data_IF_413192300836
#
_entry.id   IF_413192300836
#
_cell.length_a   1.000
_cell.length_b   1.000
_cell.length_c   1.000
_cell.angle_alpha   90.00
_cell.angle_beta   90.00
_cell.angle_gamma   90.00
#
_symmetry.space_group_name_H-M   'P 1'
#
loop_
_entity.id
_entity.type
_entity.pdbx_description
1 polymer ?
#
# COMPACT_ATOMS: atom_id res chain seq x y z
N UNK A 1 -5.50 7.69 -17.29
CA UNK A 1 -5.24 6.64 -17.47
C UNK A 1 -3.76 6.49 -18.18
N UNK A 2 -3.05 5.57 -18.12
CA UNK A 2 -1.35 5.28 -18.53
C UNK A 2 -1.42 5.66 -20.49
N UNK A 3 -2.63 4.80 -21.15
CA UNK A 3 -2.23 5.51 -22.38
C UNK A 3 -2.75 6.59 -22.85
N UNK A 4 -3.54 7.74 -21.91
CA UNK A 4 -4.07 8.50 -22.22
C UNK A 4 -3.52 9.56 -21.88
N UNK A 5 -2.86 9.57 -20.52
CA UNK A 5 -2.26 10.90 -19.84
C UNK A 5 -0.67 10.92 -19.62
N UNK A 6 -0.01 9.63 -19.50
CA UNK A 6 1.39 10.08 -19.33
C UNK A 6 2.30 8.67 -19.72
N UNK A 7 1.67 8.18 -20.69
CA UNK A 7 2.54 7.19 -21.38
C UNK A 7 3.63 7.71 -22.06
N UNK A 8 3.30 8.41 -23.21
CA UNK A 8 4.43 9.68 -23.73
C UNK A 8 5.55 10.08 -22.37
N UNK A 9 5.12 11.18 -21.31
CA UNK A 9 5.88 11.20 -20.64
C UNK A 9 6.90 10.14 -19.70
N UNK A 10 6.41 9.13 -19.74
CA UNK A 10 7.18 7.84 -19.31
C UNK A 10 7.92 7.77 -20.10
N UNK A 11 7.63 7.36 -21.56
CA UNK A 11 8.51 6.76 -23.15
C UNK A 11 9.52 8.00 -22.85
N UNK A 12 9.72 9.14 -22.74
CA UNK A 12 10.70 9.93 -22.72
C UNK A 12 11.72 10.40 -21.60
N UNK A 13 11.43 9.41 -20.88
CA UNK A 13 12.64 8.75 -19.44
C UNK A 13 11.79 10.15 -18.44
N UNK A 14 10.64 10.51 -18.37
CA UNK A 14 10.12 10.41 -17.01
C UNK A 14 9.72 10.46 -15.88
N UNK A 15 10.08 10.28 -14.80
CA UNK A 15 9.77 9.86 -13.66
C UNK A 15 8.46 9.76 -13.45
N UNK A 16 8.04 8.57 -13.06
CA UNK A 16 6.74 9.23 -12.53
C UNK A 16 6.04 8.34 -10.99
N UNK A 17 5.56 9.24 -10.39
CA UNK A 17 5.26 8.83 -9.19
C UNK A 17 4.01 8.56 -8.94
N UNK A 18 3.00 7.20 -8.16
CA UNK A 18 1.60 6.87 -8.66
C UNK A 18 1.24 6.84 -6.99
N UNK A 19 0.38 7.95 -6.88
CA UNK A 19 -0.70 7.17 -5.17
C UNK A 19 -1.41 6.40 -5.75
N UNK A 20 -0.62 5.13 -5.39
CA UNK A 20 -1.58 3.75 -5.89
C UNK A 20 -1.12 3.44 -7.32
N UNK A 21 -1.32 2.16 -7.06
CA UNK A 21 -0.75 1.23 -8.62
C UNK A 21 -1.29 0.00 -8.66
N UNK A 22 -1.14 -1.06 -9.52
CA UNK A 22 -1.04 -2.34 -9.68
C UNK A 22 -1.69 -2.63 -8.00
N UNK A 23 -0.30 -2.47 -7.55
CA UNK A 23 -0.06 -3.13 -6.44
C UNK A 23 -1.08 -2.59 -5.49
N UNK A 24 -1.96 -1.74 -5.34
CA UNK A 24 -2.49 -1.18 -4.75
C UNK A 24 -4.14 -2.56 -4.77
N UNK A 25 -4.28 -2.37 -6.02
CA UNK A 25 -5.34 -3.95 -6.69
C UNK A 25 -4.62 -5.67 -6.02
N UNK A 26 -3.34 -5.15 -5.95
CA UNK A 26 -3.20 -6.83 -5.26
C UNK A 26 -3.21 -7.05 -4.05
N UNK A 27 -3.03 -5.71 -2.70
CA UNK A 27 -3.68 -5.57 -1.81
C UNK A 27 -5.61 -6.54 -1.47
N UNK A 28 -5.72 -5.56 -2.58
CA UNK A 28 -7.59 -5.54 -2.11
C UNK A 28 -8.01 -6.43 -2.70
N UNK A 29 -7.24 -7.62 -3.53
CA UNK A 29 -8.31 -8.51 -4.09
C UNK A 29 -7.56 -10.06 -3.26
N UNK A 30 -6.51 -9.98 -2.87
CA UNK A 30 -5.66 -11.39 -2.57
C UNK A 30 -6.08 -11.14 -1.41
N UNK A 31 -6.57 -10.37 -0.45
CA UNK A 31 -7.39 -10.72 0.96
C UNK A 31 -9.00 -11.21 0.84
N UNK A 32 -9.43 -11.59 -0.30
CA UNK A 32 -10.44 -11.96 -0.74
C UNK A 32 -10.48 -13.56 -0.83
N UNK A 33 -9.38 -14.06 -0.69
CA UNK A 33 -9.04 -15.51 -0.96
C UNK A 33 -8.39 -16.37 0.39
N UNK A 34 -8.72 -17.04 0.80
CA UNK A 34 -8.34 -17.36 2.30
C UNK A 34 -7.36 -18.41 1.72
N UNK A 35 -7.22 -19.01 0.54
CA UNK A 35 -6.07 -20.23 0.09
C UNK A 35 -4.82 -19.84 -0.03
N UNK A 36 -3.96 -19.74 0.08
CA UNK A 36 -2.85 -19.37 0.02
C UNK A 36 -2.13 -19.50 -1.78
N UNK A 37 -3.00 -20.95 -2.26
CA UNK A 37 -2.42 -20.79 -3.58
C UNK A 37 -3.34 -20.07 -4.22
N UNK A 38 -4.32 -19.96 -4.29
CA UNK A 38 -5.47 -19.43 -4.84
C UNK A 38 -4.76 -17.79 -4.49
N UNK A 39 -4.64 -17.66 -3.48
CA UNK A 39 -3.72 -15.84 -3.59
C UNK A 39 -2.57 -16.16 -4.53
N UNK A 40 -1.80 -17.11 -4.71
CA UNK A 40 -0.55 -16.94 -5.42
C UNK A 40 -0.67 -16.80 -6.74
N UNK A 41 -1.69 -17.71 -7.22
CA UNK A 41 -2.60 -18.00 -8.78
C UNK A 41 -3.24 -16.31 -9.29
N UNK A 42 -3.74 -15.84 -8.20
CA UNK A 42 -4.48 -14.81 -8.44
C UNK A 42 -3.68 -13.39 -8.72
N UNK A 43 -2.23 -13.36 -7.84
CA UNK A 43 -1.52 -12.72 -7.88
C UNK A 43 -0.88 -12.49 -9.33
N UNK A 44 -0.07 -13.93 -9.64
CA UNK A 44 0.46 -14.44 -11.03
C UNK A 44 -0.47 -14.03 -12.38
N UNK A 45 -1.68 -14.04 -12.25
CA UNK A 45 -3.01 -13.67 -13.08
C UNK A 45 -2.76 -12.19 -12.94
N UNK A 46 -2.72 -11.70 -12.27
CA UNK A 46 -2.87 -10.03 -12.32
C UNK A 46 -1.85 -9.41 -12.56
N UNK A 47 -0.47 -10.12 -12.65
CA UNK A 47 0.74 -9.11 -12.80
C UNK A 47 0.74 -9.32 -14.65
N UNK A 48 0.66 -10.73 -15.14
CA UNK A 48 0.54 -11.13 -16.51
C UNK A 48 -0.93 -10.44 -16.82
N UNK A 49 -2.07 -10.08 -16.58
CA UNK A 49 -2.87 -9.16 -17.24
C UNK A 49 -2.07 -7.82 -17.05
N UNK A 50 -1.77 -7.09 -16.09
CA UNK A 50 -1.45 -5.83 -16.01
C UNK A 50 -0.29 -5.12 -16.66
N UNK A 51 0.80 -6.08 -15.99
CA UNK A 51 2.03 -5.91 -17.09
C UNK A 51 2.50 -6.39 -18.20
N UNK A 52 1.73 -7.47 -18.58
CA UNK A 52 2.36 -8.19 -20.01
C UNK A 52 1.21 -8.02 -21.34
N UNK A 53 -0.23 -8.09 -20.70
CA UNK A 53 -1.39 -7.82 -21.33
C UNK A 53 -1.89 -6.55 -21.92
N UNK A 54 -1.86 -6.14 -20.88
CA UNK A 54 -2.22 -4.65 -20.62
C UNK A 54 -0.91 -3.56 -21.22
N UNK A 55 0.17 -3.67 -20.80
CA UNK A 55 1.14 -3.17 -21.22
C UNK A 55 1.20 -2.16 -19.95
N UNK A 56 1.14 -2.59 -19.00
CA UNK A 56 1.25 -0.70 -17.59
C UNK A 56 2.94 -1.52 -17.77
N UNK A 57 3.74 -0.04 -17.29
CA UNK A 57 5.16 -0.72 -16.91
C UNK A 57 5.22 -0.81 -15.72
N UNK A 58 5.87 -1.74 -15.24
CA UNK A 58 6.26 -2.35 -14.10
C UNK A 58 6.97 -1.09 -13.19
N UNK A 59 6.66 -0.82 -12.30
CA UNK A 59 7.83 -0.32 -11.10
C UNK A 59 8.74 -0.55 -10.57
N UNK A 60 9.86 0.51 -11.01
CA UNK A 60 11.36 0.12 -10.30
C UNK A 60 11.49 -0.25 -8.85
N UNK A 61 10.43 0.96 -8.29
CA UNK A 61 10.21 0.81 -6.61
C UNK A 61 8.91 0.61 -6.18
N UNK A 62 8.48 0.16 -5.02
CA UNK A 62 7.25 -0.07 -3.95
C UNK A 62 7.38 0.62 -3.28
N UNK A 63 6.96 1.75 -2.39
CA UNK A 63 7.03 2.16 -1.14
C UNK A 63 6.06 2.28 0.00
N UNK A 64 5.58 1.42 0.46
CA UNK A 64 4.38 0.95 1.34
C UNK A 64 4.84 2.15 2.56
N UNK A 65 4.19 3.19 2.39
CA UNK A 65 3.41 3.82 3.98
C UNK A 65 2.76 2.69 4.88
N UNK A 66 3.63 2.47 5.92
CA UNK A 66 3.11 1.34 7.24
C UNK A 66 2.89 2.06 7.95
N UNK A 67 1.35 2.10 8.40
CA UNK A 67 0.82 2.42 9.74
C UNK A 67 0.42 1.26 10.60
N UNK A 68 0.53 1.06 11.93
CA UNK A 68 0.10 0.25 12.55
C UNK A 68 -1.47 0.19 12.40
N UNK A 69 -1.92 -1.39 12.79
CA UNK A 69 -3.39 -1.45 12.44
C UNK A 69 -3.96 -1.08 13.73
N UNK A 70 -3.73 -0.36 14.70
CA UNK A 70 -4.03 0.44 16.20
C UNK A 70 -4.23 1.87 15.76
N UNK A 71 -3.31 2.42 15.23
CA UNK A 71 -2.79 3.58 15.07
C UNK A 71 -4.16 3.39 14.01
N UNK A 72 -4.52 2.76 12.67
CA UNK A 72 -5.11 2.99 11.43
C UNK A 72 -6.38 3.13 12.25
N UNK A 73 -6.74 2.15 12.95
CA UNK A 73 -7.95 1.90 13.68
C UNK A 73 -8.68 3.32 14.75
N UNK A 74 -7.97 4.29 14.99
CA UNK A 74 -7.57 5.33 16.06
C UNK A 74 -8.22 6.21 15.42
N UNK A 75 -7.04 6.47 14.33
CA UNK A 75 -7.02 7.52 13.34
C UNK A 75 -9.06 7.66 12.88
N UNK A 76 -8.97 6.20 12.02
CA UNK A 76 -10.68 6.60 11.58
C UNK A 76 -11.55 6.17 12.13
N UNK A 77 -11.33 6.33 13.96
CA UNK A 77 -12.49 6.42 14.80
C UNK A 77 -12.64 7.95 15.30
N UNK A 78 -11.06 8.82 15.24
CA UNK A 78 -11.79 9.98 15.60
C UNK A 78 -12.46 10.50 13.96
N UNK A 79 -12.50 10.18 13.10
CA UNK A 79 -12.61 10.62 11.60
C UNK A 79 -14.44 10.35 11.57
N UNK A 80 -15.44 9.18 12.26
CA UNK A 80 -16.62 8.47 12.48
C UNK A 80 -16.89 9.31 13.97
N UNK A 81 -16.43 9.66 14.41
CA UNK A 81 -16.66 10.50 15.70
C UNK A 81 -17.36 11.75 15.55
N UNK A 82 -16.62 12.21 14.34
CA UNK A 82 -17.15 13.48 13.33
C UNK A 82 -18.16 13.50 12.93
N UNK A 83 -18.76 12.71 12.39
CA UNK A 83 -19.83 12.35 11.36
C UNK A 83 -20.81 11.31 11.54
N UNK A 84 -20.91 11.33 13.05
CA UNK A 84 -22.06 10.71 13.73
C UNK A 84 -23.17 9.61 13.37
N UNK A 85 -22.28 8.59 13.33
CA UNK A 85 -22.95 7.21 12.50
C UNK A 85 -23.05 6.28 14.10
N UNK A 86 -24.09 5.22 13.90
CA UNK A 86 -24.01 4.23 14.49
C UNK A 86 -23.20 2.62 13.71
N UNK A 87 -22.25 2.16 14.29
CA UNK A 87 -21.11 1.65 13.66
C UNK A 87 -20.97 -0.09 14.41
N UNK A 88 -20.91 -0.59 15.15
CA UNK A 88 -21.22 -1.68 16.05
C UNK A 88 -20.77 -2.73 14.83
N UNK A 89 -21.52 -3.30 13.48
CA UNK A 89 -21.11 -4.24 12.91
C UNK A 89 -20.14 -3.56 11.60
N UNK A 90 -20.72 -2.70 10.97
CA UNK A 90 -19.59 -2.00 10.25
C UNK A 90 -18.42 -1.95 10.77
N UNK A 91 -18.20 -1.99 11.65
CA UNK A 91 -16.50 -1.62 12.32
C UNK A 91 -15.93 -3.36 12.82
N UNK A 92 -16.93 -4.02 12.96
CA UNK A 92 -16.27 -5.20 12.70
C UNK A 92 -15.73 -5.98 11.33
N UNK A 93 -17.20 -5.75 11.04
CA UNK A 93 -16.31 -6.28 8.90
C UNK A 93 -15.11 -4.96 8.71
N UNK A 94 -14.81 -3.72 9.18
CA UNK A 94 -13.90 -2.92 8.73
C UNK A 94 -12.39 -3.54 9.70
N UNK A 95 -12.80 -3.91 10.79
CA UNK A 95 -11.53 -4.78 11.51
C UNK A 95 -11.14 -5.74 10.79
N UNK A 96 -11.79 -7.01 10.70
CA UNK A 96 -11.52 -7.69 10.22
C UNK A 96 -10.63 -7.89 8.59
N UNK A 97 -11.25 -7.29 8.13
CA UNK A 97 -11.14 -6.33 6.68
C UNK A 97 -8.91 -5.69 6.47
N UNK A 98 -9.27 -4.88 8.00
CA UNK A 98 -7.88 -4.18 8.00
C UNK A 98 -6.75 -5.22 8.20
N UNK A 99 -7.27 -5.96 9.36
CA UNK A 99 -6.26 -7.04 9.84
C UNK A 99 -5.48 -8.29 8.69
N UNK A 100 -6.55 -8.43 7.89
CA UNK A 100 -6.46 -9.24 6.24
C UNK A 100 -5.92 -8.38 5.43
N UNK A 101 -5.46 -7.26 5.77
CA UNK A 101 -4.58 -6.33 4.44
C UNK A 101 -3.66 -6.16 5.26
N UNK A 102 -3.31 -5.56 6.25
CA UNK A 102 -2.34 -6.03 7.14
C UNK A 102 -1.03 -7.51 7.03
N UNK A 103 -1.79 -8.22 7.36
CA UNK A 103 -1.60 -9.72 6.63
C UNK A 103 -0.94 -9.69 5.23
N UNK A 104 -1.59 -9.18 4.42
CA UNK A 104 -1.42 -9.07 2.92
C UNK A 104 0.13 -8.25 2.90
N UNK A 105 0.22 -6.87 3.50
CA UNK A 105 1.15 -6.28 3.28
C UNK A 105 2.83 -7.01 3.85
N UNK A 106 2.50 -7.80 4.95
CA UNK A 106 3.45 -8.76 5.55
C UNK A 106 4.08 -9.62 3.49
N UNK A 107 3.12 -10.31 3.38
CA UNK A 107 3.19 -11.37 2.30
C UNK A 107 4.12 -10.71 1.24
N UNK A 108 2.86 -9.21 0.50
CA UNK A 108 3.56 -8.57 -0.24
C UNK A 108 4.77 -7.72 -0.24
N UNK A 109 5.33 -7.35 0.62
CA UNK A 109 6.55 -6.98 1.28
C UNK A 109 7.77 -8.15 0.95
N UNK A 110 7.53 -9.41 2.01
CA UNK A 110 8.64 -10.49 1.47
C UNK A 110 8.66 -10.83 0.10
N UNK A 111 7.47 -11.20 -0.97
CA UNK A 111 6.90 -11.82 -2.20
C UNK A 111 8.08 -10.77 -3.16
N UNK A 112 7.43 -9.53 -3.07
CA UNK A 112 7.70 -8.88 -4.24
C UNK A 112 9.12 -7.49 -3.77
N UNK A 113 9.81 -7.72 -2.30
CA UNK A 113 10.64 -6.65 -1.97
C UNK A 113 10.49 -5.62 -2.21
N UNK A 114 9.32 -5.14 -1.29
CA UNK A 114 8.65 -3.86 -1.74
C UNK A 114 9.59 -3.34 -0.08
N UNK A 115 9.68 -2.11 -0.47
CA UNK A 115 10.34 -0.72 0.85
C UNK A 115 9.31 -0.66 1.90
N UNK A 116 9.25 -0.83 3.05
CA UNK A 116 8.70 -0.55 4.43
C UNK A 116 9.11 0.79 4.71
N UNK A 117 8.43 1.60 4.75
CA UNK A 117 8.17 2.97 5.82
C UNK A 117 7.64 2.90 6.78
N UNK A 118 7.90 3.09 7.60
CA UNK A 118 7.46 3.22 8.86
C UNK A 118 6.56 4.46 8.97
N UNK A 119 5.51 4.88 9.43
CA UNK A 119 4.96 6.15 9.20
C UNK A 119 4.79 6.46 10.61
N UNK A 120 5.23 5.87 12.29
CA UNK A 120 5.27 5.76 13.40
C UNK A 120 6.58 5.63 13.86
N UNK A 121 6.78 6.25 14.82
CA UNK A 121 7.78 5.78 16.13
C UNK A 121 6.85 4.87 17.30
N UNK A 122 7.43 3.50 17.63
CA UNK A 122 7.00 2.85 19.09
C UNK A 122 7.76 3.41 20.11
N UNK A 123 7.31 4.46 20.82
CA UNK A 123 7.70 4.68 21.95
C UNK A 123 7.71 3.66 22.70
N UNK A 124 8.67 3.93 23.98
CA UNK A 124 9.56 2.77 24.83
C UNK A 124 8.13 2.58 25.72
N UNK A 125 7.25 3.10 25.77
CA UNK A 125 5.73 3.82 27.24
C UNK A 125 4.84 2.44 25.66
N UNK A 126 5.09 1.94 25.17
CA UNK A 126 3.83 1.05 23.78
C UNK A 126 2.83 1.93 23.19
N UNK A 127 3.27 3.10 23.31
CA UNK A 127 2.33 4.50 22.74
C UNK A 127 3.33 4.31 21.20
N UNK A 128 2.32 4.92 20.06
CA UNK A 128 2.75 5.47 18.91
C UNK A 128 3.39 6.63 18.57
N UNK A 129 4.00 7.21 18.19
CA UNK A 129 3.99 8.93 17.77
C UNK A 129 4.06 8.90 16.73
N UNK A 130 3.34 9.55 15.39
CA UNK A 130 3.36 9.74 14.05
C UNK A 130 4.31 10.35 14.03
N UNK A 131 5.51 10.36 13.05
CA UNK A 131 6.59 10.51 12.45
C UNK A 131 6.11 11.69 11.34
N UNK A 132 6.75 12.79 11.68
CA UNK A 132 6.42 14.42 10.90
C UNK A 132 6.73 13.87 9.10
N UNK A 133 6.20 14.85 8.51
CA UNK A 133 5.96 14.58 7.11
C UNK A 133 7.56 14.31 6.40
N UNK A 134 8.36 15.08 7.07
CA UNK A 134 9.97 15.37 6.30
C UNK A 134 10.13 14.15 6.85
N UNK A 135 10.48 13.22 8.01
CA UNK A 135 10.92 12.19 8.39
C UNK A 135 10.24 10.89 7.47
N UNK A 136 9.16 10.97 7.24
CA UNK A 136 8.64 10.10 6.22
C UNK A 136 9.51 10.30 4.44
N UNK A 137 9.12 11.62 4.42
CA UNK A 137 9.72 11.89 3.20
C UNK A 137 11.55 11.22 2.74
N UNK A 138 12.47 11.72 3.90
CA UNK A 138 13.64 11.59 3.94
C UNK A 138 13.74 9.54 3.91
N UNK A 139 13.22 9.10 4.47
CA UNK A 139 12.84 7.46 4.20
C UNK A 139 12.57 7.16 2.69
N UNK A 140 11.69 7.71 2.05
CA UNK A 140 11.04 7.53 0.44
C UNK A 140 11.95 8.08 0.01
N UNK A 141 12.79 8.87 0.45
CA UNK A 141 13.84 9.12 -1.03
C UNK A 141 15.41 8.89 -0.90
N UNK A 142 15.41 8.30 0.54
CA UNK A 142 16.93 6.98 0.46
C UNK A 142 16.55 6.11 -0.18
N UNK A 143 15.47 5.75 -0.26
CA UNK A 143 14.87 4.35 -1.38
C UNK A 143 15.30 4.49 -2.39
N UNK A 144 14.98 5.96 -2.89
CA UNK A 144 14.71 5.83 -4.79
C UNK A 144 15.85 6.80 -5.13
N UNK A 145 16.88 6.85 -4.55
CA UNK A 145 17.57 8.22 -4.62
C UNK A 145 18.87 7.16 -5.76
N UNK A 146 19.18 6.07 -5.34
CA UNK A 146 19.82 5.30 -6.46
C UNK A 146 19.11 4.65 -8.00
N UNK A 147 17.74 5.39 -7.87
CA UNK A 147 17.24 4.73 -9.03
C UNK A 147 16.76 6.40 -9.86
N UNK A 148 16.99 7.29 -9.61
CA UNK A 148 17.37 8.92 -9.98
C UNK A 148 18.47 9.00 -11.13
N UNK A 149 18.17 9.58 -12.11
CA UNK A 149 18.86 9.88 -13.08
C UNK A 149 20.36 10.59 -12.81
#
# INVERSE_FOLDING_TARGET
SFRTDWEQFYKNGGIIIADRYTTSNMVHQMVKYDNPKERTAFLDWLEDFEFQKFGLPKPDAVCLLDMPLEVSEALMAERTGKTGGNTGDIHEGNHAYLVAVHGAYEELVKRYQWHRIPCVDKAKSSQYTLRTIEEIHNDVYSVVENLLP
#
